data_IF_351204718831
#
_entry.id   IF_351204718831
#
_cell.length_a   1.000
_cell.length_b   1.000
_cell.length_c   1.000
_cell.angle_alpha   90.00
_cell.angle_beta   90.00
_cell.angle_gamma   90.00
#
_symmetry.space_group_name_H-M   'P 1'
#
loop_
_entity.id
_entity.type
_entity.pdbx_description
1 polymer ?
#
# COMPACT_ATOMS: atom_id res chain seq x y z
N UNK A 1 -21.88 22.84 -36.41
CA UNK A 1 -22.16 21.61 -35.69
C UNK A 1 -21.82 21.82 -34.45
N UNK A 2 -22.52 20.99 -34.07
CA UNK A 2 -22.24 21.25 -32.24
C UNK A 2 -21.73 20.07 -31.49
N UNK A 3 -20.45 20.39 -30.73
CA UNK A 3 -19.47 18.96 -30.27
C UNK A 3 -20.05 18.43 -29.09
N UNK A 4 -20.56 17.46 -29.63
CA UNK A 4 -21.07 16.72 -28.57
C UNK A 4 -20.12 16.55 -27.25
N UNK A 5 -20.55 16.37 -25.90
CA UNK A 5 -19.96 15.89 -24.82
C UNK A 5 -19.43 14.83 -25.06
N UNK A 6 -17.96 14.35 -24.92
CA UNK A 6 -17.70 13.14 -24.25
C UNK A 6 -18.02 12.29 -23.27
N UNK A 7 -18.90 11.38 -23.00
CA UNK A 7 -19.35 10.62 -21.80
C UNK A 7 -18.07 10.54 -20.68
N UNK A 8 -18.15 10.36 -19.55
CA UNK A 8 -17.12 10.48 -18.31
C UNK A 8 -17.42 8.69 -18.42
N UNK A 9 -16.54 8.50 -18.52
CA UNK A 9 -16.23 6.97 -18.48
C UNK A 9 -16.09 6.51 -16.20
N UNK A 10 -17.61 6.11 -16.18
CA UNK A 10 -17.98 4.94 -14.82
C UNK A 10 -17.24 3.64 -15.32
N UNK A 11 -16.46 3.72 -14.90
CA UNK A 11 -16.20 1.83 -14.39
C UNK A 11 -17.35 1.27 -13.63
N UNK A 12 -18.04 0.26 -13.96
CA UNK A 12 -18.66 -0.14 -13.51
C UNK A 12 -17.93 -1.06 -12.34
N UNK A 13 -18.24 -0.35 -10.65
CA UNK A 13 -17.88 -1.13 -10.15
C UNK A 13 -19.30 -2.21 -9.54
N UNK A 14 -18.71 -3.70 -9.62
CA UNK A 14 -19.74 -4.80 -9.30
C UNK A 14 -19.96 -4.95 -7.78
N UNK A 15 -21.37 -5.37 -7.57
CA UNK A 15 -21.89 -5.16 -6.45
C UNK A 15 -21.08 -5.70 -5.13
N UNK A 16 -20.88 -4.83 -4.20
CA UNK A 16 -19.65 -4.30 -3.30
C UNK A 16 -19.20 -3.23 -3.41
N UNK A 17 -19.69 -2.27 -3.77
CA UNK A 17 -19.93 -0.95 -3.45
C UNK A 17 -19.04 0.54 -3.40
N UNK A 18 -18.16 -0.23 -2.07
CA UNK A 18 -17.56 0.62 -1.58
C UNK A 18 -15.65 0.73 -2.04
N UNK A 19 -14.74 1.47 -2.45
CA UNK A 19 -13.79 1.96 -2.52
C UNK A 19 -12.99 2.31 -1.30
N UNK A 20 -11.68 1.56 -0.78
CA UNK A 20 -11.03 2.07 0.30
C UNK A 20 -10.20 2.78 -0.09
N UNK A 21 -9.61 3.94 0.56
CA UNK A 21 -8.20 4.76 0.09
C UNK A 21 -7.42 4.58 1.19
N UNK A 22 -5.94 4.05 0.82
CA UNK A 22 -5.27 4.39 1.52
C UNK A 22 -4.30 5.40 1.81
N UNK A 23 -4.34 6.48 2.54
CA UNK A 23 -2.79 7.06 2.48
C UNK A 23 -1.57 6.84 3.18
N UNK A 24 -0.53 7.37 3.12
CA UNK A 24 0.77 6.95 3.99
C UNK A 24 0.31 8.20 5.65
N UNK A 25 -0.28 9.08 5.52
CA UNK A 25 -0.28 10.00 6.91
C UNK A 25 -1.80 10.62 7.39
N UNK A 26 -1.83 10.40 8.61
CA UNK A 26 -3.78 10.39 9.06
C UNK A 26 -4.36 11.74 8.59
N UNK A 27 -3.00 12.84 8.35
CA UNK A 27 -3.53 14.41 7.45
C UNK A 27 -3.98 14.33 6.29
N UNK A 28 -3.36 13.32 5.43
CA UNK A 28 -3.64 12.98 3.64
C UNK A 28 -4.88 12.59 4.01
N UNK A 29 -4.83 11.79 5.04
CA UNK A 29 -6.81 10.97 4.90
C UNK A 29 -7.34 12.12 5.33
N UNK A 30 -7.47 13.01 6.19
CA UNK A 30 -8.48 13.97 6.51
C UNK A 30 -8.83 15.01 5.63
N UNK A 31 -7.83 15.21 4.82
CA UNK A 31 -7.96 16.17 3.87
C UNK A 31 -8.46 15.97 2.40
N UNK A 32 -8.31 14.69 1.92
CA UNK A 32 -9.35 13.55 1.05
C UNK A 32 -10.56 13.27 1.69
N UNK A 33 -10.78 13.12 3.05
CA UNK A 33 -12.26 12.83 3.48
C UNK A 33 -12.40 14.32 3.64
N UNK A 34 -12.36 15.17 3.64
CA UNK A 34 -13.21 16.66 3.65
C UNK A 34 -13.36 16.94 2.32
N UNK A 35 -12.38 16.51 1.12
CA UNK A 35 -12.43 17.10 -0.21
C UNK A 35 -13.77 16.26 -0.79
N UNK A 36 -14.02 15.01 -0.30
CA UNK A 36 -14.76 14.29 -0.65
C UNK A 36 -15.86 13.73 -0.05
N UNK A 37 -15.92 14.77 1.46
CA UNK A 37 -16.76 15.26 2.19
C UNK A 37 -17.38 13.83 2.74
N UNK A 38 -16.51 13.10 3.37
CA UNK A 38 -16.46 11.41 3.57
C UNK A 38 -16.60 11.75 5.55
N UNK A 39 -17.47 11.66 6.24
CA UNK A 39 -17.66 11.81 7.47
C UNK A 39 -16.09 10.99 8.23
N UNK A 40 -16.10 11.31 9.41
CA UNK A 40 -15.71 10.49 10.34
C UNK A 40 -16.16 8.89 10.88
N UNK A 41 -16.02 7.77 10.83
CA UNK A 41 -16.69 7.10 11.27
C UNK A 41 -15.55 5.93 11.91
N UNK A 42 -15.28 6.02 13.52
CA UNK A 42 -14.11 5.68 14.57
C UNK A 42 -12.80 5.86 13.63
N UNK A 43 -12.44 5.10 13.47
CA UNK A 43 -10.77 5.15 13.35
C UNK A 43 -10.15 4.89 11.50
N UNK A 44 -11.63 5.44 11.07
CA UNK A 44 -11.34 5.70 9.73
C UNK A 44 -12.49 6.96 9.22
N UNK A 45 -12.77 7.29 7.71
CA UNK A 45 -13.75 7.96 7.39
C UNK A 45 -14.74 7.23 6.51
N UNK A 46 -15.84 7.21 6.51
CA UNK A 46 -16.77 6.37 6.05
C UNK A 46 -17.66 7.02 4.93
N UNK A 47 -18.50 6.15 4.02
CA UNK A 47 -19.83 6.76 3.44
C UNK A 47 -20.35 5.47 2.21
N UNK A 48 -21.36 5.98 1.94
CA UNK A 48 -21.85 4.77 0.91
C UNK A 48 -20.99 4.37 -0.23
N UNK A 49 -19.95 5.28 -0.53
CA UNK A 49 -18.83 5.10 -1.69
C UNK A 49 -17.32 5.29 -1.17
N UNK A 50 -17.27 5.86 -0.03
CA UNK A 50 -15.47 5.53 0.33
C UNK A 50 -15.54 5.34 1.46
N UNK A 51 -14.80 4.25 1.68
CA UNK A 51 -13.96 4.59 3.07
C UNK A 51 -12.05 4.89 2.83
N UNK A 52 -12.06 5.75 3.86
CA UNK A 52 -10.52 6.14 3.69
C UNK A 52 -10.00 5.79 5.02
N UNK A 53 -8.72 5.76 5.24
CA UNK A 53 -7.71 5.07 5.96
C UNK A 53 -6.25 5.73 5.36
N UNK A 54 -5.48 5.11 6.87
CA UNK A 54 -3.74 5.55 6.67
C UNK A 54 -2.79 4.80 6.73
N UNK A 55 -1.96 4.63 7.07
CA UNK A 55 -1.18 3.62 7.01
C UNK A 55 -0.19 3.96 7.90
N UNK A 56 0.18 5.73 8.09
CA UNK A 56 1.21 6.11 9.71
C UNK A 56 2.50 5.40 9.18
N UNK A 57 3.06 5.61 8.48
CA UNK A 57 4.59 5.16 7.44
C UNK A 57 4.53 3.76 7.30
N UNK A 58 5.39 3.04 7.52
CA UNK A 58 5.99 1.43 7.11
C UNK A 58 5.29 0.76 8.01
N UNK A 59 4.34 0.12 7.74
CA UNK A 59 3.27 -0.55 8.78
C UNK A 59 3.69 -2.35 8.72
N UNK A 60 4.36 -2.67 7.95
CA UNK A 60 5.53 -4.40 7.26
C UNK A 60 6.62 -3.98 6.77
N UNK A 61 7.44 -5.05 7.23
CA UNK A 61 9.13 -4.95 7.03
C UNK A 61 9.43 -6.58 6.22
N UNK A 62 10.54 -6.27 5.94
CA UNK A 62 10.80 -8.47 5.49
C UNK A 62 10.91 -8.71 6.58
N UNK A 63 11.04 -9.79 6.77
CA UNK A 63 10.98 -10.73 7.96
C UNK A 63 12.65 -11.23 8.04
N UNK A 64 13.39 -11.51 9.07
CA UNK A 64 14.61 -11.54 9.91
C UNK A 64 15.05 -13.03 9.01
N UNK A 65 16.52 -13.06 8.84
CA UNK A 65 16.64 -14.45 8.22
C UNK A 65 15.93 -15.91 9.20
N UNK A 66 16.07 -16.06 10.53
CA UNK A 66 15.60 -16.86 10.95
C UNK A 66 14.07 -17.37 10.67
N UNK A 67 13.29 -15.95 10.54
CA UNK A 67 11.91 -16.63 10.61
C UNK A 67 11.96 -16.68 8.85
N UNK A 68 12.93 -17.00 7.86
CA UNK A 68 13.03 -17.75 6.71
C UNK A 68 13.56 -19.05 6.57
N UNK A 69 14.88 -19.26 7.38
CA UNK A 69 15.17 -20.23 7.80
C UNK A 69 15.97 -20.30 9.35
N UNK A 70 15.12 -21.50 9.96
CA UNK A 70 15.58 -21.22 11.07
C UNK A 70 17.43 -21.59 11.71
N UNK A 71 18.01 -22.04 10.61
CA UNK A 71 19.05 -21.91 10.32
C UNK A 71 20.25 -21.27 10.57
N UNK A 72 19.66 -20.13 9.94
CA UNK A 72 20.15 -18.94 10.00
C UNK A 72 19.66 -17.62 11.42
N UNK A 73 19.40 -18.48 12.58
CA UNK A 73 19.48 -18.17 13.78
C UNK A 73 21.09 -17.91 13.72
N UNK A 74 21.90 -18.81 13.55
CA UNK A 74 23.19 -18.79 14.27
C UNK A 74 23.79 -18.07 13.62
N UNK A 75 24.85 -17.27 13.63
CA UNK A 75 25.33 -16.25 12.68
C UNK A 75 27.20 -17.03 12.96
N UNK A 76 27.22 -17.91 11.18
CA UNK A 76 28.55 -18.54 11.08
C UNK A 76 29.06 -17.99 10.12
N UNK A 77 30.28 -17.78 9.20
CA UNK A 77 30.77 -18.01 8.54
C UNK A 77 30.31 -18.78 7.06
N UNK A 78 29.96 -19.65 7.64
CA UNK A 78 29.76 -20.96 7.05
C UNK A 78 28.34 -20.55 6.43
N UNK A 79 27.42 -20.52 6.83
CA UNK A 79 26.24 -19.80 6.91
C UNK A 79 26.06 -18.22 5.75
N UNK A 80 27.09 -17.60 5.45
CA UNK A 80 26.83 -16.39 4.63
C UNK A 80 27.87 -16.81 3.30
N UNK A 81 27.18 -16.53 2.29
CA UNK A 81 26.29 -15.27 2.08
C UNK A 81 24.77 -15.98 2.16
N UNK A 82 23.90 -15.16 3.14
CA UNK A 82 22.85 -15.37 3.65
C UNK A 82 21.66 -14.93 1.92
N UNK A 83 21.26 -15.91 1.23
CA UNK A 83 20.43 -15.15 0.22
C UNK A 83 18.79 -16.28 -0.44
N UNK A 84 17.86 -15.52 0.18
CA UNK A 84 16.48 -16.04 0.50
C UNK A 84 16.28 -16.39 -0.82
N UNK A 85 15.98 -17.50 -1.30
CA UNK A 85 15.32 -18.00 -2.90
C UNK A 85 13.94 -17.03 -3.11
N UNK A 86 13.08 -16.54 -2.13
CA UNK A 86 12.21 -15.70 -2.30
C UNK A 86 12.65 -14.18 -2.69
N UNK A 87 13.64 -13.64 -2.51
CA UNK A 87 14.07 -12.48 -3.16
C UNK A 87 14.37 -12.67 -4.04
N UNK A 88 13.46 -12.09 -5.00
CA UNK A 88 13.46 -12.14 -6.94
C UNK A 88 12.93 -10.83 -7.62
N UNK A 89 12.81 -10.01 -6.11
CA UNK A 89 12.46 -8.99 -6.78
C UNK A 89 10.71 -8.64 -6.79
N UNK A 90 9.90 -9.91 -6.12
CA UNK A 90 8.49 -9.67 -5.71
C UNK A 90 8.36 -9.80 -4.75
N UNK A 91 7.07 -9.62 -4.26
CA UNK A 91 6.83 -9.79 -3.08
C UNK A 91 5.94 -11.03 -2.79
N UNK A 92 6.31 -11.61 -1.31
CA UNK A 92 5.31 -12.70 -0.91
C UNK A 92 5.01 -12.50 0.28
N UNK A 93 3.54 -12.79 0.73
CA UNK A 93 3.19 -13.06 2.62
C UNK A 93 4.50 -13.56 3.10
N UNK A 94 5.23 -14.29 2.77
CA UNK A 94 5.71 -14.76 3.92
C UNK A 94 7.10 -15.02 4.38
N UNK A 95 7.09 -13.32 3.44
CA UNK A 95 8.88 -13.10 3.38
C UNK A 95 8.52 -11.53 4.43
N UNK A 96 7.00 -11.62 4.65
CA UNK A 96 6.57 -10.25 5.21
C UNK A 96 5.69 -9.91 6.21
N UNK A 97 6.40 -9.15 7.12
CA UNK A 97 5.65 -9.29 8.93
C UNK A 97 5.23 -7.64 9.07
N UNK A 98 4.20 -7.82 10.34
CA UNK A 98 4.03 -6.26 10.97
C UNK A 98 5.32 -5.93 11.51
N UNK A 99 5.48 -4.50 11.63
CA UNK A 99 6.30 -4.01 11.96
C UNK A 99 6.21 -4.46 13.92
N UNK A 100 7.08 -4.04 14.36
CA UNK A 100 7.41 -4.35 16.04
C UNK A 100 7.11 -3.37 16.85
N UNK A 101 7.44 -1.86 16.11
CA UNK A 101 7.16 -0.50 16.38
C UNK A 101 5.70 -0.56 17.10
N UNK A 102 5.74 0.60 17.99
CA UNK A 102 4.60 0.53 19.02
C UNK A 102 3.41 0.86 18.28
N UNK A 103 2.22 0.71 18.54
CA UNK A 103 0.93 0.67 17.35
C UNK A 103 1.46 0.28 15.82
N UNK A 104 2.09 0.38 15.19
CA UNK A 104 2.34 -0.24 14.14
C UNK A 104 1.59 -1.48 13.48
N UNK A 105 1.74 -2.51 14.40
CA UNK A 105 0.73 -3.96 14.73
C UNK A 105 -0.87 -3.34 15.25
N UNK A 106 -0.77 -2.85 15.55
CA UNK A 106 -2.55 -2.26 15.86
C UNK A 106 -2.54 -1.97 14.43
N UNK A 107 -2.08 -1.01 14.03
CA UNK A 107 -2.61 -0.16 12.93
C UNK A 107 -2.59 -1.21 11.73
N UNK A 108 -1.60 -1.83 11.17
CA UNK A 108 -1.97 -3.26 10.32
C UNK A 108 -3.05 -3.86 10.46
N UNK A 109 -3.59 -4.03 11.72
CA UNK A 109 -4.71 -5.14 11.96
C UNK A 109 -5.89 -4.35 11.34
N UNK A 110 -5.86 -3.01 11.56
CA UNK A 110 -7.06 -2.18 11.85
C UNK A 110 -6.96 -1.79 9.96
N UNK A 111 -5.99 -1.87 9.29
CA UNK A 111 -6.22 -1.88 7.38
C UNK A 111 -6.67 -3.25 7.38
N UNK A 112 -5.75 -4.62 7.37
CA UNK A 112 -5.82 -5.66 7.02
C UNK A 112 -7.67 -5.81 6.95
N UNK A 113 -8.59 -5.29 8.62
CA UNK A 113 -9.35 -5.55 8.68
C UNK A 113 -10.27 -4.84 7.38
N UNK A 114 -9.75 -3.97 7.23
CA UNK A 114 -10.80 -2.95 6.49
C UNK A 114 -10.14 -3.46 4.96
N UNK A 115 -9.33 -4.25 4.72
CA UNK A 115 -8.82 -4.85 2.91
C UNK A 115 -9.58 -6.20 2.85
N UNK A 116 -10.28 -6.50 3.95
CA UNK A 116 -10.73 -7.79 3.93
C UNK A 116 -12.18 -7.63 4.14
N UNK A 117 -12.96 -6.57 4.23
CA UNK A 117 -14.22 -6.54 4.13
C UNK A 117 -15.04 -6.40 2.86
N UNK A 118 -16.13 -7.28 3.26
CA UNK A 118 -16.85 -7.90 1.63
C UNK A 118 -17.19 -6.99 0.97
N UNK A 119 -17.63 -5.81 1.61
CA UNK A 119 -18.09 -4.42 0.79
C UNK A 119 -17.36 -3.45 0.14
N UNK A 120 -15.76 -3.73 0.43
CA UNK A 120 -14.50 -2.86 -0.61
C UNK A 120 -14.60 -4.19 -2.00
N UNK A 121 -15.16 -3.29 -3.09
CA UNK A 121 -14.87 -3.79 -4.30
C UNK A 121 -13.37 -3.34 -5.02
N UNK A 122 -12.71 -2.34 -4.22
CA UNK A 122 -11.58 -1.54 -4.92
C UNK A 122 -10.24 -1.38 -3.67
N UNK A 123 -9.33 -0.91 -4.02
CA UNK A 123 -8.93 -0.05 -3.09
C UNK A 123 -7.70 0.75 -3.72
N UNK A 124 -7.64 2.16 -3.25
CA UNK A 124 -6.64 2.66 -4.16
C UNK A 124 -5.66 3.06 -3.29
N UNK A 125 -4.60 3.33 -3.37
CA UNK A 125 -3.15 3.76 -3.23
C UNK A 125 -2.98 5.45 -3.33
N UNK A 126 -3.41 6.09 -2.05
CA UNK A 126 -3.11 7.67 -2.05
C UNK A 126 -1.82 7.57 -1.16
N UNK A 127 -0.89 6.88 -1.15
CA UNK A 127 0.52 7.19 -0.59
C UNK A 127 1.33 8.26 -1.38
N UNK A 128 2.38 8.60 -0.78
CA UNK A 128 2.99 10.24 -1.82
C UNK A 128 3.52 9.74 -2.86
N UNK A 129 3.58 10.38 -3.83
CA UNK A 129 3.59 9.91 -5.46
C UNK A 129 5.31 10.13 -5.25
N UNK A 130 5.91 8.79 -5.26
CA UNK A 130 7.13 8.39 -5.48
C UNK A 130 6.94 6.61 -5.13
N UNK A 131 8.38 6.21 -4.90
CA UNK A 131 8.79 4.96 -4.53
C UNK A 131 8.31 4.33 -3.26
N UNK A 132 8.41 5.53 -2.11
CA UNK A 132 8.45 5.12 -1.07
C UNK A 132 6.42 4.87 -0.77
N UNK A 133 6.11 5.36 -1.46
CA UNK A 133 4.53 5.56 -1.74
C UNK A 133 4.07 3.87 -1.99
N UNK A 134 4.70 3.83 -2.90
CA UNK A 134 4.22 2.45 -3.72
C UNK A 134 4.51 1.27 -2.64
N UNK A 135 5.90 1.10 -2.36
CA UNK A 135 6.07 0.26 -1.56
C UNK A 135 5.23 -0.05 0.07
N UNK A 136 5.14 1.17 0.72
CA UNK A 136 4.59 1.59 2.05
C UNK A 136 2.82 0.43 1.42
N UNK A 137 2.45 0.86 0.36
CA UNK A 137 1.09 0.29 0.40
C UNK A 137 0.99 -0.90 -0.50
N UNK A 138 2.09 -1.64 -1.19
CA UNK A 138 2.35 -2.72 -1.76
C UNK A 138 2.62 -3.60 -0.62
N UNK A 139 3.20 -3.36 0.22
CA UNK A 139 3.43 -4.26 1.25
C UNK A 139 2.70 -4.60 2.63
N UNK A 140 1.73 -3.89 2.73
CA UNK A 140 0.42 -3.84 3.41
C UNK A 140 -0.47 -4.66 2.68
N UNK A 141 -0.64 -4.21 1.92
CA UNK A 141 -1.82 -5.27 0.41
C UNK A 141 -1.49 -6.72 0.17
N UNK A 142 0.12 -6.62 0.63
CA UNK A 142 0.55 -8.16 0.39
C UNK A 142 -0.05 -9.36 1.63
N UNK A 143 1.11 -8.49 2.84
CA UNK A 143 1.05 -9.05 4.03
C UNK A 143 -0.43 -9.46 4.53
N UNK A 144 -1.66 -8.48 3.74
CA UNK A 144 -2.96 -8.87 4.35
C UNK A 144 -3.69 -9.89 3.58
N UNK A 145 -2.71 -9.74 2.34
CA UNK A 145 -3.59 -11.08 1.33
C UNK A 145 -4.17 -10.25 0.74
N UNK A 146 -4.45 -9.21 0.14
CA UNK A 146 -5.69 -8.33 -0.07
C UNK A 146 -5.48 -9.06 -1.72
N UNK A 147 -6.56 -9.25 -2.58
CA UNK A 147 -7.51 -9.57 -3.82
C UNK A 147 -7.88 -8.98 -4.67
N UNK A 148 -8.43 -7.17 -3.88
CA UNK A 148 -9.05 -6.49 -4.40
C UNK A 148 -8.25 -5.60 -5.72
N UNK A 149 -9.18 -5.28 -7.14
CA UNK A 149 -8.51 -4.37 -7.67
C UNK A 149 -8.13 -2.92 -7.28
N UNK A 150 -6.83 -2.57 -8.02
CA UNK A 150 -5.89 -1.61 -6.94
C UNK A 150 -6.23 -0.60 -8.35
N UNK A 151 -5.62 0.49 -7.54
CA UNK A 151 -5.95 1.84 -8.42
C UNK A 151 -4.60 2.30 -7.71
N UNK A 152 -4.38 4.07 -8.85
CA UNK A 152 -2.97 4.45 -7.85
C UNK A 152 -3.94 6.21 -8.26
N UNK A 153 -3.62 6.44 -7.32
CA UNK A 153 -4.03 7.97 -6.55
C UNK A 153 -2.67 9.20 -7.12
N UNK A 154 -2.31 9.65 -8.17
CA UNK A 154 -1.53 10.14 -8.32
C UNK A 154 -1.28 12.11 -7.83
N UNK A 155 -1.21 12.21 -6.76
CA UNK A 155 -1.13 13.99 -6.31
C UNK A 155 0.02 14.86 -6.52
N UNK A 156 -0.40 15.76 -7.00
CA UNK A 156 0.77 16.45 -7.06
C UNK A 156 0.57 17.96 -6.21
N UNK A 157 -0.56 17.71 -5.81
CA UNK A 157 -0.87 19.04 -4.67
C UNK A 157 -2.33 18.78 -4.17
N UNK A 158 -2.13 19.44 -3.09
CA UNK A 158 -3.14 19.16 -1.65
C UNK A 158 -4.57 20.03 -2.49
N UNK A 159 -4.49 21.08 -2.96
CA UNK A 159 -5.75 21.75 -3.22
C UNK A 159 -6.79 20.60 -3.42
N UNK A 160 -8.07 21.58 -2.97
CA UNK A 160 -9.52 20.86 -3.24
C UNK A 160 -9.49 20.30 -4.58
N UNK A 161 -9.18 21.37 -5.32
CA UNK A 161 -9.47 21.08 -7.13
C UNK A 161 -8.30 20.03 -7.32
N UNK A 162 -7.28 20.51 -7.27
CA UNK A 162 -6.04 19.17 -7.02
C UNK A 162 -6.74 17.36 -6.80
N UNK A 163 -6.88 17.47 -6.01
CA UNK A 163 -7.89 16.33 -5.02
C UNK A 163 -8.73 15.73 -5.92
N UNK A 164 -9.98 16.63 -6.42
CA UNK A 164 -10.57 16.14 -7.13
C UNK A 164 -10.51 15.66 -8.46
N UNK A 165 -10.11 16.45 -9.21
CA UNK A 165 -9.27 16.46 -10.54
C UNK A 165 -8.61 14.20 -10.31
N UNK A 166 -7.95 14.13 -9.48
CA UNK A 166 -7.29 13.16 -9.63
C UNK A 166 -8.12 11.89 -9.16
N UNK A 167 -8.96 11.87 -8.40
CA UNK A 167 -10.01 10.98 -8.33
C UNK A 167 -10.93 10.58 -9.40
N UNK A 168 -10.54 11.64 -10.23
CA UNK A 168 -11.47 11.64 -11.35
C UNK A 168 -10.46 10.68 -12.49
N UNK A 169 -9.22 10.49 -12.08
CA UNK A 169 -8.13 10.53 -13.29
C UNK A 169 -7.41 9.24 -12.35
N UNK A 170 -7.65 8.33 -11.94
CA UNK A 170 -7.48 7.18 -10.84
C UNK A 170 -6.21 6.64 -12.44
N UNK A 171 -5.30 6.70 -11.51
CA UNK A 171 -4.39 5.17 -12.93
C UNK A 171 -4.38 3.89 -12.35
N UNK A 172 -4.53 2.97 -13.82
CA UNK A 172 -4.15 2.18 -13.54
C UNK A 172 -2.36 1.50 -13.06
N UNK A 173 -2.69 0.88 -11.87
CA UNK A 173 -1.17 0.30 -10.86
C UNK A 173 -0.23 -0.31 -12.52
N UNK A 174 -0.36 -0.38 -13.29
CA UNK A 174 0.85 -0.86 -14.37
C UNK A 174 1.50 0.71 -14.62
N UNK A 175 0.75 1.59 -14.92
CA UNK A 175 1.51 3.24 -14.80
C UNK A 175 2.34 3.57 -13.82
N UNK A 176 2.80 2.85 -12.99
CA UNK A 176 3.27 2.84 -11.53
C UNK A 176 4.43 1.77 -11.23
N UNK A 177 4.08 0.45 -12.02
CA UNK A 177 5.27 -0.89 -11.65
C UNK A 177 6.50 -0.86 -11.72
N UNK A 178 6.84 0.06 -12.68
CA UNK A 178 8.36 0.42 -12.34
C UNK A 178 9.08 0.62 -11.44
N UNK A 179 7.77 1.52 -10.59
CA UNK A 179 8.74 2.48 -9.63
C UNK A 179 8.57 1.49 -8.08
N UNK A 180 7.15 0.30 -8.65
CA UNK A 180 7.39 -0.55 -7.38
C UNK A 180 8.10 -1.36 -7.18
N UNK A 181 8.41 -2.16 -8.55
CA UNK A 181 9.62 -2.59 -8.80
C UNK A 181 10.88 -2.41 -8.32
N UNK A 182 11.10 -1.20 -8.65
CA UNK A 182 12.49 -0.65 -8.25
C UNK A 182 12.43 -0.60 -6.68
N UNK A 183 11.44 0.15 -6.27
CA UNK A 183 11.14 0.14 -4.79
C UNK A 183 11.42 -1.33 -3.58
N UNK A 184 10.91 -1.99 -4.20
CA UNK A 184 11.18 -4.14 -3.64
C UNK A 184 12.63 -4.12 -4.09
N UNK A 185 13.19 -4.57 -5.18
CA UNK A 185 14.55 -4.65 -5.69
C UNK A 185 15.54 -3.58 -4.31
N UNK A 186 15.28 -2.39 -4.67
CA UNK A 186 15.87 -1.52 -3.24
C UNK A 186 15.93 -2.39 -2.00
N UNK A 187 14.70 -2.82 -1.25
CA UNK A 187 14.59 -3.28 0.25
C UNK A 187 15.24 -4.48 0.30
N UNK A 188 14.66 -5.65 -0.61
CA UNK A 188 15.62 -6.86 -0.69
C UNK A 188 17.00 -7.05 -0.68
N UNK A 189 17.93 -5.49 -1.97
CA UNK A 189 19.47 -5.29 -1.92
C UNK A 189 19.58 -4.80 -0.67
N UNK A 190 18.92 -3.98 -0.07
CA UNK A 190 19.28 -3.26 1.46
C UNK A 190 19.54 -4.22 2.88
N UNK A 191 18.38 -5.35 2.33
CA UNK A 191 18.20 -6.62 3.05
C UNK A 191 19.90 -7.65 3.12
N UNK A 192 20.00 -7.84 1.88
CA UNK A 192 20.93 -8.71 1.86
C UNK A 192 22.19 -8.23 2.04
N UNK A 193 22.28 -6.85 1.54
CA UNK A 193 23.46 -6.65 1.56
C UNK A 193 23.91 -5.72 3.06
N UNK A 194 23.36 -5.56 3.63
CA UNK A 194 23.14 -4.99 5.25
C UNK A 194 23.65 -5.98 5.76
N UNK A 195 22.71 -6.91 5.52
CA UNK A 195 22.82 -8.95 6.91
C UNK A 195 24.04 -9.30 6.61
N UNK A 196 24.32 -9.22 4.95
CA UNK A 196 25.81 -9.83 5.04
C UNK A 196 27.13 -9.00 5.25
N UNK A 197 26.61 -7.40 4.74
CA UNK A 197 27.85 -7.19 4.90
C UNK A 197 28.45 -6.51 6.72
N UNK A 198 27.62 -6.53 7.15
CA UNK A 198 27.69 -5.84 8.97
C UNK A 198 27.59 -7.19 9.90
N UNK A 199 27.38 -8.37 9.42
CA UNK A 199 28.01 -9.74 10.16
C UNK A 199 29.18 -10.31 9.89
#
# INVERSE_FOLDING_TARGET
MRKKPTKSSEAPLGAGAKTLVIAEKPSVAADLAKVLKVPKSGDAFENDIWVISSAVGHLAELVEPHELNPDWKSWTLKNLPILPPNFDGTLAKGVLRPRTERGAGEKYQQLKKLLLRKDIGCVVNACDAGREGELIFHMICVLAGAKLPEKRLWLTSMTPAAIQGSFNQLLDVSEKAGLRSASICRSQSDWIVGLNLTR
#
